data_IF_932697612879
#
_entry.id   IF_932697612879
#
_cell.length_a   1.000
_cell.length_b   1.000
_cell.length_c   1.000
_cell.angle_alpha   90.00
_cell.angle_beta   90.00
_cell.angle_gamma   90.00
#
_symmetry.space_group_name_H-M   'P 1'
#
loop_
_entity.id
_entity.type
_entity.pdbx_description
1 polymer ?
#
# COMPACT_ATOMS: atom_id res chain seq x y z
N UNK A 1 9.84 3.72 18.03
CA UNK A 1 10.18 3.23 16.32
C UNK A 1 11.14 2.78 16.61
N UNK A 2 10.93 1.94 15.60
CA UNK A 2 12.38 0.62 15.31
C UNK A 2 12.44 1.52 13.83
N UNK A 3 13.71 2.30 13.39
CA UNK A 3 14.15 2.06 11.91
C UNK A 3 14.06 0.91 11.14
N UNK A 4 13.21 0.68 10.34
CA UNK A 4 13.47 -0.73 9.60
C UNK A 4 14.89 -0.35 8.28
N UNK A 5 16.24 -0.70 8.71
CA UNK A 5 17.63 -0.70 8.01
C UNK A 5 17.60 -1.97 7.48
N UNK A 6 17.04 -2.18 6.02
CA UNK A 6 17.41 -3.27 5.26
C UNK A 6 18.54 -2.80 4.17
N UNK A 7 19.11 -3.70 4.41
CA UNK A 7 20.44 -3.55 3.19
C UNK A 7 20.00 -4.14 1.76
N UNK A 8 19.51 -3.63 1.41
CA UNK A 8 19.08 -4.40 -0.01
C UNK A 8 17.29 -3.54 -0.61
N UNK A 9 18.13 -2.33 -1.23
CA UNK A 9 17.73 -1.28 -2.24
C UNK A 9 17.53 -2.01 -3.55
N UNK A 10 16.93 -3.03 -3.73
CA UNK A 10 16.63 -3.87 -5.20
C UNK A 10 15.69 -2.99 -5.74
N UNK A 11 16.31 -2.85 -6.80
CA UNK A 11 14.69 -1.79 -7.60
C UNK A 11 13.47 -2.30 -8.32
N UNK A 12 13.53 -3.76 -8.36
CA UNK A 12 12.33 -4.70 -8.06
C UNK A 12 10.74 -5.12 -7.72
N UNK A 13 11.12 -3.89 -6.10
CA UNK A 13 10.19 -4.32 -5.35
C UNK A 13 9.67 -3.01 -5.03
N UNK A 14 8.71 -2.30 -6.58
CA UNK A 14 8.20 -1.27 -6.18
C UNK A 14 6.78 -1.15 -5.64
N UNK A 15 5.95 -2.11 -6.01
CA UNK A 15 4.50 -1.62 -5.23
C UNK A 15 4.36 -2.86 -3.90
N UNK A 16 4.09 -2.86 -2.90
CA UNK A 16 3.76 -3.38 -1.88
C UNK A 16 2.27 -2.75 -1.28
N UNK A 17 1.52 -3.67 -0.33
CA UNK A 17 0.47 -3.57 0.25
C UNK A 17 0.61 -3.20 2.08
N UNK A 18 0.16 -2.69 2.16
CA UNK A 18 -0.46 -2.72 3.88
C UNK A 18 -2.11 -3.33 4.24
N UNK A 19 -1.95 -4.42 4.63
CA UNK A 19 -3.08 -5.38 5.26
C UNK A 19 -3.43 -4.85 6.28
N UNK A 20 -4.88 -4.29 6.59
CA UNK A 20 -5.48 -3.78 7.96
C UNK A 20 -6.70 -5.34 8.32
N UNK A 21 -5.78 -5.81 8.95
CA UNK A 21 -7.34 -6.88 9.24
C UNK A 21 -7.91 -6.85 10.44
N UNK A 22 -9.58 -6.92 10.02
CA UNK A 22 -10.11 -7.05 11.84
C UNK A 22 -10.29 -8.55 11.92
N UNK A 23 -10.10 -9.05 13.28
CA UNK A 23 -10.31 -10.36 13.99
C UNK A 23 -11.28 -10.87 14.54
N UNK A 24 -12.09 -11.98 14.13
CA UNK A 24 -13.55 -11.89 15.31
C UNK A 24 -12.97 -13.54 15.61
N UNK A 25 -13.39 -13.93 16.84
CA UNK A 25 -13.34 -15.05 17.44
C UNK A 25 -15.02 -16.05 17.27
N UNK A 26 -14.83 -16.93 17.17
CA UNK A 26 -15.85 -18.08 16.59
C UNK A 26 -15.99 -19.45 16.78
N UNK A 27 -16.49 -20.54 16.71
CA UNK A 27 -16.86 -21.47 16.60
C UNK A 27 -16.46 -21.86 15.43
N UNK A 28 -15.96 -22.99 15.33
CA UNK A 28 -15.69 -24.30 14.15
C UNK A 28 -15.20 -25.47 14.56
N UNK A 29 -16.50 -26.47 13.70
CA UNK A 29 -16.10 -27.46 14.02
C UNK A 29 -16.19 -28.25 15.62
N UNK A 30 -16.38 -27.14 16.42
CA UNK A 30 -16.76 -27.46 18.08
C UNK A 30 -15.24 -26.98 18.43
N UNK A 31 -14.75 -25.84 17.97
CA UNK A 31 -13.36 -25.39 18.12
C UNK A 31 -13.55 -24.12 18.26
N UNK A 32 -12.91 -23.21 18.90
CA UNK A 32 -12.93 -21.78 19.32
C UNK A 32 -11.41 -21.55 18.32
N UNK A 33 -11.96 -20.90 17.17
CA UNK A 33 -11.18 -20.19 16.19
C UNK A 33 -11.23 -19.19 16.21
N UNK A 34 -9.95 -17.98 15.74
CA UNK A 34 -9.61 -16.49 15.54
C UNK A 34 -10.10 -16.55 13.89
N UNK A 35 -10.68 -15.89 13.55
CA UNK A 35 -11.17 -15.40 12.16
C UNK A 35 -10.66 -14.48 11.37
N UNK A 36 -10.77 -14.12 10.18
CA UNK A 36 -10.04 -12.79 9.51
C UNK A 36 -12.08 -12.45 9.32
N UNK A 37 -12.35 -11.10 10.05
CA UNK A 37 -13.39 -10.76 10.01
C UNK A 37 -13.57 -9.62 8.90
N UNK A 38 -12.46 -8.78 8.77
CA UNK A 38 -12.34 -7.76 7.62
C UNK A 38 -11.18 -7.53 7.12
N UNK A 39 -10.61 -7.56 5.88
CA UNK A 39 -9.87 -7.14 5.59
C UNK A 39 -9.54 -6.52 4.58
N UNK A 40 -8.70 -4.92 5.09
CA UNK A 40 -8.60 -3.76 3.95
C UNK A 40 -7.60 -3.62 3.84
N UNK A 41 -7.15 -3.16 2.36
CA UNK A 41 -5.99 -3.08 1.36
C UNK A 41 -5.43 -1.71 0.78
N UNK A 42 -4.54 -1.23 1.41
CA UNK A 42 -3.64 -0.39 1.38
C UNK A 42 -2.32 -0.38 0.48
N UNK A 43 -2.68 -0.01 -0.87
CA UNK A 43 -1.36 -0.34 -1.69
C UNK A 43 -0.31 1.07 -1.44
N UNK A 44 0.80 0.39 -1.56
CA UNK A 44 2.27 0.97 -0.83
C UNK A 44 3.34 1.19 -1.83
N UNK A 45 4.20 2.01 -2.06
CA UNK A 45 4.94 1.79 -2.68
C UNK A 45 6.32 2.76 -1.62
N UNK A 46 7.87 2.14 -1.97
CA UNK A 46 8.77 2.69 -1.32
C UNK A 46 9.67 3.46 -2.18
N UNK A 47 10.30 4.44 -1.41
CA UNK A 47 11.03 5.77 -2.40
C UNK A 47 12.04 5.83 -1.12
N UNK A 48 13.51 6.16 -1.64
CA UNK A 48 14.49 7.25 -1.07
C UNK A 48 14.90 8.51 -1.28
N UNK A 49 14.14 8.78 -0.15
CA UNK A 49 14.67 10.57 0.10
C UNK A 49 15.58 11.22 0.88
N UNK A 50 16.85 11.87 0.09
CA UNK A 50 17.80 12.34 0.82
C UNK A 50 17.13 13.58 1.61
N UNK A 51 17.07 13.69 3.06
CA UNK A 51 16.94 14.51 4.05
C UNK A 51 18.44 14.87 4.67
N UNK A 52 18.88 16.32 4.67
CA UNK A 52 19.88 16.68 6.03
C UNK A 52 20.74 15.73 5.14
N UNK A 53 21.15 15.60 4.38
CA UNK A 53 22.05 14.05 4.00
C UNK A 53 22.46 13.30 4.54
N UNK A 54 21.03 12.49 4.97
CA UNK A 54 20.80 11.16 5.45
C UNK A 54 19.86 10.77 4.38
N UNK A 55 19.92 9.47 3.94
CA UNK A 55 18.97 8.67 2.73
C UNK A 55 18.34 7.98 4.03
N UNK A 56 16.61 8.47 3.49
CA UNK A 56 15.66 8.16 4.32
C UNK A 56 14.84 6.72 3.06
N UNK A 57 14.48 5.36 3.64
CA UNK A 57 13.70 4.64 3.13
C UNK A 57 12.65 5.40 3.78
N UNK A 58 11.60 5.24 2.59
CA UNK A 58 9.78 5.42 3.00
C UNK A 58 8.77 5.00 2.19
N UNK A 59 7.53 4.58 2.94
CA UNK A 59 6.61 3.81 2.55
C UNK A 59 5.49 4.95 2.61
N UNK A 60 5.45 5.17 1.39
CA UNK A 60 4.36 5.57 0.81
C UNK A 60 3.24 4.92 0.39
N UNK A 61 1.77 5.94 0.08
CA UNK A 61 0.60 5.85 -0.10
C UNK A 61 0.66 6.54 -1.84
N UNK A 62 0.26 5.96 -2.90
CA UNK A 62 0.39 6.74 -4.59
C UNK A 62 -0.51 7.33 -3.97
N UNK A 63 -2.12 7.04 -3.76
CA UNK A 63 -2.94 8.09 -3.39
C UNK A 63 -2.82 9.77 -2.71
N UNK A 64 -1.67 9.29 -1.76
CA UNK A 64 -1.34 10.27 -1.31
C UNK A 64 -0.97 11.73 -2.49
N UNK A 65 -0.26 11.15 -3.16
CA UNK A 65 0.61 12.26 -4.44
C UNK A 65 -0.44 12.40 -6.02
N UNK A 66 -1.25 11.56 -5.70
CA UNK A 66 -2.60 11.48 -6.61
C UNK A 66 -3.20 13.40 -7.15
N UNK A 67 -3.57 13.90 -5.98
CA UNK A 67 -3.80 14.69 -5.36
C UNK A 67 -3.18 16.56 -5.67
N UNK A 68 -1.97 16.32 -6.07
CA UNK A 68 -1.05 16.92 -6.28
C UNK A 68 -0.52 17.54 -5.16
N UNK A 69 -0.71 16.97 -3.67
CA UNK A 69 -0.27 17.05 -2.55
C UNK A 69 1.41 17.06 -2.34
N UNK A 70 1.47 16.12 -3.16
CA UNK A 70 2.84 16.24 -3.02
C UNK A 70 3.55 15.94 -4.55
N UNK A 71 4.78 16.94 -4.63
CA UNK A 71 5.53 16.68 -5.87
C UNK A 71 7.07 16.34 -5.73
N UNK A 72 7.42 15.09 -4.62
CA UNK A 72 8.30 14.63 -4.50
C UNK A 72 8.52 13.97 -5.78
N UNK A 73 7.75 13.32 -6.29
CA UNK A 73 7.67 12.41 -7.55
C UNK A 73 7.05 12.87 -8.60
N UNK A 74 7.79 12.25 -9.76
CA UNK A 74 7.05 12.46 -11.23
C UNK A 74 5.33 11.93 -11.19
N UNK A 75 4.72 12.75 -10.90
CA UNK A 75 3.13 12.33 -11.09
C UNK A 75 3.11 11.01 -12.54
N UNK A 76 3.78 10.52 -13.30
CA UNK A 76 3.55 10.09 -14.48
C UNK A 76 4.07 8.59 -13.63
N UNK A 77 4.98 8.90 -12.77
CA UNK A 77 5.52 7.36 -11.57
C UNK A 77 4.36 6.85 -10.81
N UNK A 78 3.53 7.85 -10.76
CA UNK A 78 2.41 7.58 -9.43
C UNK A 78 1.37 7.33 -9.87
N UNK A 79 1.02 7.63 -11.19
CA UNK A 79 -0.49 6.99 -11.94
C UNK A 79 0.02 5.93 -12.51
N UNK A 80 1.51 5.71 -12.76
CA UNK A 80 1.34 4.40 -13.03
C UNK A 80 1.38 2.99 -12.20
N UNK A 81 1.94 3.38 -11.28
CA UNK A 81 2.19 2.54 -9.41
C UNK A 81 0.74 2.38 -9.29
N UNK A 82 -0.15 3.49 -9.25
CA UNK A 82 -1.98 3.36 -9.10
C UNK A 82 -2.54 2.23 -9.92
N UNK A 83 -2.06 2.58 -11.06
CA UNK A 83 -2.32 1.55 -12.41
C UNK A 83 -1.82 0.05 -12.32
N UNK A 84 -0.76 0.10 -11.68
CA UNK A 84 -0.66 -1.53 -11.34
C UNK A 84 -1.21 -2.03 -10.28
N UNK A 85 -1.14 -1.05 -8.91
CA UNK A 85 -2.10 -1.45 -7.79
C UNK A 85 -3.53 -1.96 -8.10
N UNK A 86 -4.14 -1.24 -9.22
CA UNK A 86 -5.29 -1.40 -9.56
C UNK A 86 -5.77 -2.76 -10.06
N UNK A 87 -4.60 -2.85 -10.95
CA UNK A 87 -4.74 -4.29 -11.68
C UNK A 87 -3.81 -5.63 -10.92
N UNK A 88 -3.63 -5.28 -10.06
CA UNK A 88 -3.01 -6.49 -8.79
C UNK A 88 -4.44 -6.59 -7.47
N UNK A 89 -5.21 -5.97 -7.40
CA UNK A 89 -6.38 -5.84 -6.43
C UNK A 89 -7.85 -6.12 -7.17
N UNK A 90 -7.32 -6.41 -8.35
CA UNK A 90 -8.62 -6.49 -9.73
C UNK A 90 -9.83 -5.58 -9.04
N UNK A 91 -9.39 -4.20 -9.44
CA UNK A 91 -10.30 -3.18 -9.37
C UNK A 91 -10.14 -2.15 -10.87
N UNK A 92 -11.07 -2.74 -11.79
CA UNK A 92 -11.16 -1.99 -12.50
C UNK A 92 -10.70 -0.35 -12.79
N UNK A 93 -9.65 -0.27 -13.21
CA UNK A 93 -9.78 1.81 -13.27
C UNK A 93 -11.00 1.55 -14.69
N UNK A 94 -11.62 2.85 -13.68
CA UNK A 94 -13.05 3.32 -14.29
C UNK A 94 -14.70 2.99 -14.24
N UNK A 95 -14.80 2.09 -12.51
CA UNK A 95 -16.22 2.17 -12.76
C UNK A 95 -16.60 2.99 -11.18
N UNK A 96 -16.83 4.28 -11.11
CA UNK A 96 -17.35 4.90 -10.34
C UNK A 96 -18.98 4.21 -9.95
N UNK A 97 -18.65 3.72 -8.73
CA UNK A 97 -19.96 2.77 -8.11
C UNK A 97 -20.93 3.65 -7.74
N UNK A 98 -21.60 3.79 -8.72
CA UNK A 98 -23.04 3.87 -8.54
C UNK A 98 -23.69 2.81 -7.96
N UNK A 99 -23.98 3.09 -6.87
CA UNK A 99 -24.34 2.24 -6.02
C UNK A 99 -26.34 2.87 -6.00
N UNK A 100 -27.17 1.81 -6.57
CA UNK A 100 -28.38 1.84 -6.26
C UNK A 100 -29.37 0.97 -5.63
#
# INVERSE_FOLDING_TARGET
MGTVTWGFNAPYIALSIILSLALAKGDFDGAQKTFIEKADVTPVFRSCVSNDGVLETRIEKPADHLDGRSSLHLSEFIVEIERYAALVLGKRSGAAETAT
#
